data_IF_403962935323
#
_entry.id   IF_403962935323
#
_cell.length_a   1.000
_cell.length_b   1.000
_cell.length_c   1.000
_cell.angle_alpha   90.00
_cell.angle_beta   90.00
_cell.angle_gamma   90.00
#
_symmetry.space_group_name_H-M   'P 1'
#
loop_
_entity.id
_entity.type
_entity.pdbx_description
1 polymer ?
#
# COMPACT_ATOMS: atom_id res chain seq x y z
N UNK A 1 8.74 2.72 -9.37
CA UNK A 1 8.49 3.02 -8.48
C UNK A 1 6.93 1.77 -8.24
N UNK A 2 6.97 1.16 -6.96
CA UNK A 2 6.15 0.06 -6.78
C UNK A 2 4.90 0.75 -5.87
N UNK A 3 3.71 1.21 -6.02
CA UNK A 3 2.63 1.66 -5.14
C UNK A 3 2.04 0.33 -4.31
N UNK A 4 2.21 0.67 -3.15
CA UNK A 4 1.81 -0.23 -2.06
C UNK A 4 0.66 0.17 -1.26
N UNK A 5 -0.72 -0.56 -1.21
CA UNK A 5 -1.93 -0.16 -0.80
C UNK A 5 -2.14 -1.02 0.35
N UNK A 6 -2.39 -0.14 1.55
CA UNK A 6 -2.32 -0.91 2.91
C UNK A 6 -3.59 -0.96 3.21
N UNK A 7 -4.75 -0.27 2.82
CA UNK A 7 -5.59 -0.70 2.93
C UNK A 7 -6.37 -2.14 3.31
N UNK A 8 -7.53 -2.18 4.17
CA UNK A 8 -8.48 -3.14 3.88
C UNK A 8 -8.78 -4.06 2.47
N UNK A 9 -8.48 -5.30 2.26
CA UNK A 9 -9.21 -5.32 1.15
C UNK A 9 -10.82 -5.46 1.20
N UNK A 10 -11.65 -4.94 1.88
CA UNK A 10 -12.30 -4.32 1.88
C UNK A 10 -12.95 -3.34 1.00
N UNK A 11 -11.90 -1.99 1.35
CA UNK A 11 -11.88 -0.79 0.64
C UNK A 11 -11.83 -1.18 -0.73
N UNK A 12 -10.70 -2.01 -1.23
CA UNK A 12 -10.17 -2.34 -2.27
C UNK A 12 -11.52 -2.40 -3.25
N UNK A 13 -12.39 -3.55 -2.42
CA UNK A 13 -13.53 -3.86 -3.48
C UNK A 13 -14.18 -3.10 -3.65
N UNK A 14 -14.80 -2.22 -1.88
CA UNK A 14 -15.52 -1.03 -2.46
C UNK A 14 -15.26 0.33 -2.98
N UNK A 15 -14.25 0.28 -3.14
CA UNK A 15 -13.58 2.10 -3.40
C UNK A 15 -12.70 1.69 -4.75
N UNK A 16 -12.16 0.62 -5.41
CA UNK A 16 -11.08 0.60 -6.56
C UNK A 16 -9.94 0.59 -5.95
N UNK A 17 -8.61 0.52 -6.91
CA UNK A 17 -7.77 0.67 -6.16
C UNK A 17 -6.76 0.79 -7.57
N UNK A 18 -5.54 1.80 -7.09
CA UNK A 18 -4.34 2.67 -8.12
C UNK A 18 -3.95 1.26 -9.20
N UNK A 19 -4.23 1.74 -10.31
CA UNK A 19 -3.34 0.34 -11.20
C UNK A 19 -2.07 -0.03 -10.74
N UNK A 20 -1.80 -0.95 -11.03
CA UNK A 20 -1.08 -1.44 -10.51
C UNK A 20 0.03 -1.43 -9.34
N UNK A 21 -0.71 -1.94 -8.48
CA UNK A 21 -0.48 -1.21 -6.71
C UNK A 21 -0.38 -2.79 -6.12
N UNK A 22 0.16 -2.91 -4.85
CA UNK A 22 0.57 -3.76 -4.66
C UNK A 22 -0.52 -3.91 -3.29
N UNK A 23 -1.35 -5.07 -2.54
CA UNK A 23 -1.83 -4.87 -1.56
C UNK A 23 -1.03 -5.53 -0.35
N UNK A 24 -0.77 -4.67 0.63
CA UNK A 24 -0.32 -5.41 1.72
C UNK A 24 -0.98 -4.94 3.22
N UNK A 25 -2.01 -5.69 3.42
CA UNK A 25 -2.50 -5.22 4.69
C UNK A 25 -1.55 -4.55 6.05
N UNK A 26 -1.92 -3.63 6.41
CA UNK A 26 -1.45 -3.12 7.42
C UNK A 26 -0.84 -3.54 8.37
N UNK A 27 -1.67 -4.96 8.62
CA UNK A 27 -1.56 -5.44 9.97
C UNK A 27 -0.38 -6.63 9.44
N UNK A 28 -0.27 -6.77 8.07
CA UNK A 28 0.78 -7.97 8.07
C UNK A 28 2.30 -7.11 7.33
N UNK A 29 2.46 -5.80 7.20
CA UNK A 29 3.08 -4.86 6.41
C UNK A 29 4.60 -5.43 7.10
N UNK A 30 4.77 -5.12 8.43
CA UNK A 30 6.10 -5.65 9.41
C UNK A 30 6.71 -6.89 8.97
N UNK A 31 5.60 -7.78 9.22
CA UNK A 31 6.39 -8.96 8.59
C UNK A 31 6.79 -9.34 7.30
N UNK A 32 5.96 -8.80 6.72
CA UNK A 32 6.36 -8.95 5.02
C UNK A 32 7.59 -8.33 4.38
N UNK A 33 7.94 -6.87 5.31
CA UNK A 33 9.55 -6.37 4.47
C UNK A 33 10.35 -6.59 5.53
N UNK A 34 10.41 -7.56 6.29
CA UNK A 34 10.96 -7.73 7.31
C UNK A 34 12.14 -9.02 6.95
N UNK A 35 13.29 -9.24 6.67
CA UNK A 35 14.12 -10.24 5.74
C UNK A 35 13.70 -11.28 6.66
N UNK A 36 14.18 -10.90 7.98
CA UNK A 36 14.20 -12.31 9.20
C UNK A 36 13.25 -12.70 9.75
N UNK A 37 12.03 -12.30 8.68
CA UNK A 37 10.56 -12.52 9.13
C UNK A 37 10.16 -13.92 8.72
N UNK A 38 9.45 -14.97 9.10
CA UNK A 38 9.19 -16.53 8.37
C UNK A 38 8.19 -15.81 7.50
N UNK A 39 7.46 -14.41 7.33
CA UNK A 39 6.44 -14.33 6.26
C UNK A 39 6.78 -12.94 5.61
N UNK A 40 8.18 -12.75 4.96
CA UNK A 40 8.94 -11.48 4.46
C UNK A 40 8.32 -12.70 3.21
N UNK A 41 8.27 -11.12 2.16
CA UNK A 41 7.94 -11.29 1.00
C UNK A 41 8.77 -10.92 -0.26
N UNK A 42 9.76 -11.40 -1.26
CA UNK A 42 10.46 -11.21 -1.96
C UNK A 42 10.40 -9.71 -2.94
N UNK A 43 9.26 -9.63 -3.21
CA UNK A 43 8.73 -7.92 -3.53
C UNK A 43 9.45 -7.04 -3.21
N UNK A 44 9.72 -6.88 -1.24
CA UNK A 44 10.04 -6.15 -1.09
C UNK A 44 11.43 -5.76 -0.55
N UNK A 45 12.33 -6.97 -0.90
CA UNK A 45 13.76 -7.44 -1.47
C UNK A 45 14.04 -6.36 -2.45
N UNK A 46 13.49 -5.96 -3.42
CA UNK A 46 13.94 -5.41 -4.63
C UNK A 46 14.49 -4.04 -4.68
N UNK A 47 14.96 -3.45 -5.61
CA UNK A 47 15.67 -1.93 -5.36
C UNK A 47 14.74 -0.59 -5.74
N UNK A 48 13.41 -1.47 -6.07
CA UNK A 48 12.38 -0.24 -6.08
C UNK A 48 12.09 0.23 -5.36
N UNK A 49 11.33 1.69 -5.60
CA UNK A 49 10.61 3.03 -4.65
C UNK A 49 9.46 2.54 -4.23
N UNK A 50 9.16 2.24 -2.79
CA UNK A 50 8.23 1.94 -2.11
C UNK A 50 7.14 3.08 -1.98
N UNK A 51 5.92 3.46 -2.23
CA UNK A 51 5.05 4.12 -2.13
C UNK A 51 4.03 4.07 -1.30
N UNK A 52 3.65 4.06 -0.13
CA UNK A 52 2.72 3.59 0.21
C UNK A 52 1.32 4.48 0.70
N UNK A 53 0.19 3.92 0.26
CA UNK A 53 -0.95 4.61 0.85
C UNK A 53 -1.95 4.01 1.37
N UNK A 54 -3.01 4.83 2.20
CA UNK A 54 -4.63 4.47 2.60
C UNK A 54 -5.46 5.32 2.42
N UNK A 55 -6.58 5.39 2.74
CA UNK A 55 -7.50 6.17 2.74
C UNK A 55 -7.18 7.45 2.76
N UNK A 56 -6.75 7.86 4.06
CA UNK A 56 -6.90 9.21 4.25
C UNK A 56 -5.04 10.12 4.36
N UNK A 57 -4.42 9.07 4.20
CA UNK A 57 -3.17 9.18 4.92
C UNK A 57 -2.21 8.76 6.01
N UNK A 58 -3.59 8.81 7.05
CA UNK A 58 -2.93 8.40 8.39
C UNK A 58 -2.07 7.35 8.50
N UNK A 59 -2.75 6.45 8.16
CA UNK A 59 -2.55 4.91 8.30
C UNK A 59 -1.30 4.89 7.55
N UNK A 60 -0.87 4.96 6.63
CA UNK A 60 -0.12 5.00 5.63
C UNK A 60 1.59 6.10 6.18
N UNK A 61 0.91 7.41 7.12
CA UNK A 61 1.62 7.75 7.63
C UNK A 61 2.59 6.93 8.91
N UNK A 62 2.16 6.56 9.54
CA UNK A 62 2.23 5.77 10.90
C UNK A 62 3.03 4.49 10.23
N UNK A 63 2.67 3.82 9.41
CA UNK A 63 3.09 2.48 8.81
C UNK A 63 4.51 2.89 8.08
N UNK A 64 4.87 3.75 7.59
CA UNK A 64 5.96 4.28 6.81
C UNK A 64 7.20 4.68 7.81
N UNK A 65 6.60 5.25 9.06
CA UNK A 65 7.38 6.05 10.44
C UNK A 65 8.16 4.87 10.69
N UNK A 66 7.09 3.63 11.03
CA UNK A 66 7.78 2.12 11.68
C UNK A 66 8.86 1.59 10.69
N UNK A 67 8.59 1.59 9.26
CA UNK A 67 8.74 1.16 8.02
C UNK A 67 10.59 1.58 8.07
N UNK A 68 10.36 2.91 8.71
CA UNK A 68 11.64 3.85 8.50
C UNK A 68 12.79 3.29 9.73
N UNK A 69 12.17 3.24 10.66
CA UNK A 69 12.98 3.09 12.03
C UNK A 69 13.25 1.72 11.85
N UNK A 70 12.91 0.94 11.15
CA UNK A 70 13.27 -0.38 10.71
C UNK A 70 14.39 -0.91 9.54
N UNK A 71 14.75 0.59 9.50
CA UNK A 71 15.55 0.85 7.96
C UNK A 71 15.28 0.81 7.03
N UNK A 72 13.62 0.35 6.73
CA UNK A 72 13.45 0.25 5.32
C UNK A 72 12.85 1.74 4.48
N UNK A 73 13.70 1.99 3.63
CA UNK A 73 12.99 2.75 3.01
C UNK A 73 11.70 3.05 2.34
N UNK A 74 10.66 4.10 2.94
CA UNK A 74 9.42 4.35 2.22
C UNK A 74 8.69 5.50 2.62
N UNK A 75 8.17 5.96 1.18
CA UNK A 75 7.43 7.06 1.17
C UNK A 75 5.85 6.91 1.27
N UNK A 76 5.01 8.09 0.91
CA UNK A 76 3.55 7.78 1.27
C UNK A 76 2.59 9.02 0.79
N UNK A 77 1.63 8.59 -0.12
CA UNK A 77 0.79 9.63 -0.83
C UNK A 77 0.21 10.23 0.56
N UNK A 78 0.08 11.80 0.73
CA UNK A 78 -0.16 12.47 1.72
C UNK A 78 -1.67 12.72 1.97
N UNK A 79 -2.14 12.53 1.03
CA UNK A 79 -3.56 12.46 1.15
C UNK A 79 -4.33 11.38 0.77
N UNK A 80 -3.53 10.29 0.81
CA UNK A 80 -3.92 8.71 0.45
C UNK A 80 -5.14 8.80 -0.69
N UNK A 81 -5.90 8.08 -0.65
CA UNK A 81 -6.36 7.20 -1.89
C UNK A 81 -7.27 8.30 -2.09
N UNK A 82 -8.17 8.76 -1.48
CA UNK A 82 -8.92 10.12 -1.04
C UNK A 82 -8.10 11.43 -2.40
N UNK A 83 -7.32 11.62 -1.69
CA UNK A 83 -6.45 12.74 -2.59
C UNK A 83 -6.11 12.62 -3.98
N UNK A 84 -5.42 10.78 -4.09
CA UNK A 84 -5.61 10.33 -5.15
C UNK A 84 -6.61 10.49 -6.19
N UNK A 85 -7.68 10.29 -5.73
CA UNK A 85 -9.19 10.35 -6.42
C UNK A 85 -9.49 12.13 -7.22
N UNK A 86 -9.22 12.83 -6.10
CA UNK A 86 -9.59 14.00 -6.41
C UNK A 86 -8.68 14.64 -7.46
N UNK A 87 -7.44 14.15 -7.57
CA UNK A 87 -6.21 14.74 -8.58
C UNK A 87 -6.34 13.86 -9.55
N UNK A 88 -7.52 13.26 -9.79
CA UNK A 88 -7.77 12.51 -11.18
C UNK A 88 -7.12 11.42 -11.68
N UNK A 89 -6.17 11.04 -10.72
CA UNK A 89 -5.26 10.08 -10.93
C UNK A 89 -6.53 8.42 -11.10
N UNK A 90 -5.83 7.28 -12.12
CA UNK A 90 -6.78 6.61 -12.48
C UNK A 90 -7.01 5.10 -11.63
N UNK A 91 -8.24 4.98 -11.13
CA UNK A 91 -8.72 3.98 -10.56
C UNK A 91 -9.43 2.48 -11.31
N UNK A 92 -8.83 1.28 -11.09
CA UNK A 92 -9.46 0.10 -11.20
C UNK A 92 -10.17 -0.35 -9.95
N UNK A 93 -10.98 -1.04 -10.26
CA UNK A 93 -11.90 -1.86 -9.65
C UNK A 93 -11.91 -3.32 -9.85
N UNK A 94 -11.78 -3.70 -8.88
CA UNK A 94 -11.84 -5.20 -8.97
C UNK A 94 -13.05 -5.81 -9.33
N UNK A 95 -13.00 -7.07 -10.82
CA UNK A 95 -14.42 -7.12 -11.06
C UNK A 95 -15.00 -7.70 -10.05
N UNK A 96 -16.13 -7.67 -9.41
CA UNK A 96 -17.18 -8.96 -8.94
C UNK A 96 -17.39 -9.82 -10.40
N UNK A 97 -17.64 -10.60 -10.07
CA UNK A 97 -18.15 -11.74 -11.06
C UNK A 97 -19.29 -11.32 -12.18
N UNK A 98 -19.07 -10.99 -13.36
CA UNK A 98 -20.32 -10.96 -13.74
C UNK A 98 -21.47 -11.73 -13.75
N UNK A 99 -22.34 -11.21 -13.13
CA UNK A 99 -23.67 -11.93 -12.85
C UNK A 99 -24.31 -12.12 -14.30
#
# INVERSE_FOLDING_TARGET
ALIVDIRDIRERHKLGYIPGSYHAPRGMLEFWVDPQSPYFKEIFSSNKRFIFHCASGWRSALSVATLNDMGFEATHISDGFSGWVEAGGPVEHLQSKPS
#
